data_IF_184780614548
#
_entry.id   IF_184780614548
#
_cell.length_a   1.000
_cell.length_b   1.000
_cell.length_c   1.000
_cell.angle_alpha   90.00
_cell.angle_beta   90.00
_cell.angle_gamma   90.00
#
_symmetry.space_group_name_H-M   'P 1'
#
loop_
_entity.id
_entity.type
_entity.pdbx_description
1 polymer ?
#
# COMPACT_ATOMS: atom_id res chain seq x y z
N UNK A 1 5.06 28.39 0.84
CA UNK A 1 4.97 28.42 0.72
C UNK A 1 4.71 28.11 0.36
N UNK A 2 5.01 27.76 0.78
CA UNK A 2 4.97 27.16 0.85
C UNK A 2 4.73 26.57 0.63
N UNK A 3 4.55 26.74 0.95
CA UNK A 3 4.46 25.88 1.24
C UNK A 3 4.30 25.77 1.23
N UNK A 4 4.42 25.79 1.73
CA UNK A 4 4.31 25.35 1.93
C UNK A 4 4.05 25.25 1.77
N UNK A 5 3.90 24.66 2.71
CA UNK A 5 4.07 24.75 2.66
C UNK A 5 3.35 24.18 2.73
N UNK A 6 3.42 24.45 3.48
CA UNK A 6 3.56 23.78 3.59
C UNK A 6 3.10 23.56 3.48
N UNK A 7 2.89 23.25 4.11
CA UNK A 7 2.95 23.21 4.45
C UNK A 7 2.31 22.47 4.81
N UNK A 8 2.42 22.00 5.05
CA UNK A 8 2.92 22.00 5.74
C UNK A 8 2.23 21.25 6.24
N UNK A 9 1.93 21.38 6.18
CA UNK A 9 1.92 20.86 7.13
C UNK A 9 1.68 20.48 7.20
N UNK A 10 1.77 20.32 7.07
CA UNK A 10 1.79 19.67 7.31
C UNK A 10 1.64 19.35 8.12
N UNK A 11 1.43 18.91 7.75
CA UNK A 11 2.06 18.80 7.73
C UNK A 11 2.08 18.27 7.84
N UNK A 12 1.86 18.43 7.58
CA UNK A 12 3.16 18.22 7.69
C UNK A 12 2.52 17.62 7.69
N UNK A 13 2.63 17.25 7.67
CA UNK A 13 3.27 16.76 7.50
C UNK A 13 3.64 16.43 7.56
N UNK A 14 3.77 16.46 7.04
CA UNK A 14 4.46 16.27 6.54
C UNK A 14 4.90 15.82 6.93
N UNK A 15 4.85 15.43 7.05
CA UNK A 15 5.96 15.32 7.69
C UNK A 15 6.55 13.98 7.83
N UNK A 16 7.72 14.28 8.04
CA UNK A 16 8.55 13.08 7.71
C UNK A 16 9.00 12.19 8.57
N UNK A 17 7.91 11.97 9.79
CA UNK A 17 8.52 11.60 10.90
C UNK A 17 7.44 10.26 10.93
N UNK A 18 8.15 9.00 10.88
CA UNK A 18 6.48 8.17 11.15
C UNK A 18 5.50 8.10 12.16
N UNK A 19 4.90 7.59 12.19
CA UNK A 19 3.55 7.72 12.49
C UNK A 19 3.42 6.34 13.64
N UNK A 20 2.86 6.02 14.87
CA UNK A 20 2.76 4.84 15.27
C UNK A 20 1.62 4.12 15.46
N UNK A 21 1.18 3.18 14.63
CA UNK A 21 0.13 2.42 13.88
C UNK A 21 -0.55 0.74 15.11
N UNK A 22 -1.52 1.01 15.96
CA UNK A 22 -1.37 -0.67 16.73
C UNK A 22 -3.08 -0.85 15.94
N UNK A 23 -2.73 -2.29 15.13
CA UNK A 23 -3.85 -2.93 14.74
C UNK A 23 -3.68 -4.28 15.03
N UNK A 24 -4.73 -4.93 14.81
CA UNK A 24 -4.44 -6.27 14.71
C UNK A 24 -5.32 -6.68 13.56
N UNK A 25 -4.02 -7.75 13.15
CA UNK A 25 -4.42 -8.18 11.53
C UNK A 25 -4.57 -9.52 11.91
N UNK A 26 -5.08 -10.31 10.47
CA UNK A 26 -5.00 -11.81 10.52
C UNK A 26 -4.17 -12.63 10.44
N UNK A 27 -4.16 -13.86 10.57
CA UNK A 27 -3.27 -14.95 10.21
C UNK A 27 -2.51 -14.71 9.02
N UNK A 28 -3.29 -14.45 7.91
CA UNK A 28 -3.08 -14.20 6.50
C UNK A 28 -2.45 -12.71 6.23
N UNK A 29 -2.95 -12.31 7.20
CA UNK A 29 -1.82 -10.76 6.38
C UNK A 29 -0.61 -10.85 7.17
N UNK A 30 -0.23 -11.43 8.02
CA UNK A 30 1.13 -12.26 9.00
C UNK A 30 1.57 -12.51 7.60
N UNK A 31 1.15 -13.71 7.16
CA UNK A 31 1.44 -14.80 6.04
C UNK A 31 1.74 -13.66 5.22
N UNK A 32 1.29 -12.50 4.25
CA UNK A 32 1.81 -11.92 3.30
C UNK A 32 2.70 -11.28 3.68
N UNK A 33 3.13 -10.15 4.52
CA UNK A 33 4.16 -9.73 5.40
C UNK A 33 5.65 -10.52 5.25
N UNK A 34 5.65 -11.78 6.15
CA UNK A 34 6.32 -12.43 6.01
C UNK A 34 6.99 -13.08 4.74
N UNK A 35 5.92 -13.55 3.96
CA UNK A 35 6.30 -13.77 2.53
C UNK A 35 7.44 -12.84 1.63
N UNK A 36 6.77 -11.30 1.90
CA UNK A 36 7.68 -10.41 1.31
C UNK A 36 8.97 -10.00 2.02
N UNK A 37 8.88 -9.89 3.07
CA UNK A 37 10.27 -10.19 4.25
C UNK A 37 11.38 -11.21 3.65
N UNK A 38 10.41 -12.41 3.57
CA UNK A 38 11.91 -13.51 2.87
C UNK A 38 12.28 -13.31 1.92
N UNK A 39 11.17 -12.88 0.55
CA UNK A 39 11.71 -13.44 -0.61
C UNK A 39 12.48 -11.61 -1.18
N UNK A 40 12.00 -10.79 -0.26
CA UNK A 40 12.92 -9.11 -0.76
C UNK A 40 13.80 -8.82 0.04
N UNK A 41 14.39 -9.51 1.51
CA UNK A 41 15.21 -9.60 2.40
C UNK A 41 14.72 -7.72 3.11
N UNK A 42 13.85 -7.83 3.03
CA UNK A 42 13.54 -6.30 3.82
C UNK A 42 12.84 -6.41 4.72
N UNK A 43 13.13 -5.22 5.52
CA UNK A 43 12.29 -5.62 7.36
C UNK A 43 10.60 -5.54 7.24
N UNK A 44 10.45 -5.65 8.18
CA UNK A 44 8.77 -5.90 8.91
C UNK A 44 7.96 -3.90 8.15
N UNK A 45 8.65 -3.34 8.51
CA UNK A 45 8.20 -1.35 7.95
C UNK A 45 8.16 -1.56 6.79
N UNK A 46 9.48 -2.11 5.74
CA UNK A 46 9.29 -1.77 4.46
C UNK A 46 8.36 -3.30 3.53
N UNK A 47 8.15 -3.74 4.17
CA UNK A 47 7.40 -5.18 3.94
C UNK A 47 5.97 -4.44 3.54
N UNK A 48 5.28 -3.37 5.09
CA UNK A 48 4.56 -3.15 5.05
C UNK A 48 4.19 -2.09 4.21
N UNK A 49 5.11 -1.24 4.02
CA UNK A 49 4.93 -0.11 2.98
C UNK A 49 4.79 -0.60 2.10
N UNK A 50 5.78 -1.28 1.23
CA UNK A 50 4.96 -2.22 0.08
C UNK A 50 4.10 -2.46 -0.19
N UNK A 51 3.44 -3.16 0.24
CA UNK A 51 2.45 -3.65 0.27
C UNK A 51 0.93 -2.94 0.55
N UNK A 52 1.09 -1.93 1.62
CA UNK A 52 -0.08 -1.03 1.49
C UNK A 52 0.32 0.18 0.49
N UNK A 53 1.26 0.15 -0.06
CA UNK A 53 1.58 0.99 -1.60
C UNK A 53 0.76 0.47 -2.52
N UNK A 54 0.70 -1.16 -2.72
CA UNK A 54 0.52 -1.49 -3.38
C UNK A 54 -1.00 -1.86 -3.38
N UNK A 55 -1.80 -1.76 -2.45
CA UNK A 55 -3.11 -1.61 -1.97
C UNK A 55 -3.64 -0.05 -2.62
N UNK A 56 -3.07 0.73 -2.16
CA UNK A 56 -3.27 2.17 -2.29
C UNK A 56 -3.42 2.51 -3.49
N UNK A 57 -2.33 1.96 -4.12
CA UNK A 57 -2.73 2.08 -5.62
C UNK A 57 -4.11 1.10 -6.31
N UNK A 58 -3.91 0.44 -6.07
CA UNK A 58 -5.57 -0.63 -6.48
C UNK A 58 -6.94 0.13 -5.67
N UNK A 59 -6.68 0.40 -4.97
CA UNK A 59 -7.69 1.17 -3.99
C UNK A 59 -8.07 2.20 -4.50
N UNK A 60 -6.98 3.15 -5.33
CA UNK A 60 -7.54 4.81 -6.10
C UNK A 60 -8.31 3.84 -7.64
N UNK A 61 -7.35 3.09 -8.24
CA UNK A 61 -7.59 2.78 -9.60
C UNK A 61 -8.80 2.77 -9.58
N UNK A 62 -9.40 1.74 -9.08
CA UNK A 62 -10.69 0.73 -9.06
C UNK A 62 -11.94 1.82 -8.47
N UNK A 63 -11.63 1.92 -6.87
CA UNK A 63 -12.47 2.82 -6.82
C UNK A 63 -12.94 4.56 -6.56
N UNK A 64 -11.60 5.61 -7.01
CA UNK A 64 -11.65 6.81 -7.18
C UNK A 64 -11.42 6.76 -8.69
N UNK A 65 -10.87 5.91 -9.50
CA UNK A 65 -10.62 6.36 -11.36
C UNK A 65 -11.71 5.25 -11.64
N UNK A 66 -12.64 4.36 -10.93
CA UNK A 66 -13.52 3.48 -11.74
C UNK A 66 -12.93 3.16 -13.08
N UNK A 67 -11.87 2.47 -12.86
CA UNK A 67 -10.53 1.56 -13.85
C UNK A 67 -10.97 0.25 -13.41
N UNK A 68 -10.84 -0.94 -14.53
CA UNK A 68 -11.13 -2.49 -14.14
C UNK A 68 -9.29 -2.52 -13.80
N UNK A 69 -9.45 -3.77 -12.82
CA UNK A 69 -7.88 -4.21 -12.60
C UNK A 69 -7.84 -5.73 -13.05
N UNK A 70 -6.88 -5.38 -14.05
CA UNK A 70 -6.98 -7.01 -15.06
C UNK A 70 -5.42 -7.40 -14.27
N UNK A 71 -5.81 -8.58 -14.27
CA UNK A 71 -4.22 -9.30 -14.11
C UNK A 71 -3.74 -10.32 -15.37
N UNK A 72 -2.78 -9.93 -15.48
CA UNK A 72 -2.58 -10.66 -17.18
C UNK A 72 -1.27 -11.77 -17.23
N UNK A 73 -1.63 -13.07 -17.23
CA UNK A 73 -0.51 -14.37 -17.10
C UNK A 73 -0.58 -14.16 -18.83
N UNK A 74 0.47 -15.29 -19.16
CA UNK A 74 0.62 -15.69 -20.19
C UNK A 74 -0.38 -16.63 -20.91
N UNK A 75 -1.15 -16.99 -20.58
CA UNK A 75 -2.45 -17.49 -21.50
C UNK A 75 -3.83 -17.27 -20.71
N UNK A 76 -3.82 -16.00 -19.59
CA UNK A 76 -5.18 -16.07 -19.38
C UNK A 76 -4.89 -14.61 -19.00
N UNK A 77 -6.35 -13.95 -18.87
CA UNK A 77 -6.67 -12.81 -18.57
C UNK A 77 -7.96 -12.56 -17.59
N UNK A 78 -7.36 -12.20 -16.31
CA UNK A 78 -8.50 -11.95 -15.09
C UNK A 78 -9.14 -10.78 -14.35
N UNK A 79 -10.25 -10.31 -14.20
CA UNK A 79 -10.20 -9.09 -13.85
C UNK A 79 -10.43 -9.24 -11.94
N UNK A 80 -9.75 -8.48 -11.25
CA UNK A 80 -10.16 -8.36 -9.90
C UNK A 80 -11.36 -7.42 -9.26
N UNK A 81 -11.78 -8.27 -8.75
CA UNK A 81 -13.19 -7.63 -8.25
C UNK A 81 -12.86 -7.05 -6.60
N UNK A 82 -12.66 -6.02 -5.94
CA UNK A 82 -12.78 -5.48 -4.65
C UNK A 82 -13.80 -5.70 -4.11
N UNK A 83 -13.99 -5.92 -3.02
CA UNK A 83 -14.87 -5.99 -2.00
C UNK A 83 -15.64 -5.19 -1.35
#
# INVERSE_FOLDING_TARGET
>A
MPAKGARTDSAATQRTEPKRINVAVSPDTVRALENVIEREGVTLTEALRRLVGYGDFVYRSVRENREQLMVKGEDTTREVVLL
#
